data_IF_357404621496
#
_entry.id   IF_357404621496
#
_cell.length_a   1.000
_cell.length_b   1.000
_cell.length_c   1.000
_cell.angle_alpha   90.00
_cell.angle_beta   90.00
_cell.angle_gamma   90.00
#
_symmetry.space_group_name_H-M   'P 1'
#
loop_
_entity.id
_entity.type
_entity.pdbx_description
1 polymer ?
#
# COMPACT_ATOMS: atom_id res chain seq x y z
N UNK A 1 -4.88 -26.30 17.82
CA UNK A 1 -3.44 -26.60 16.79
C UNK A 1 -4.16 -27.24 15.83
N UNK A 2 -3.90 -27.82 14.54
CA UNK A 2 -4.70 -28.40 13.60
C UNK A 2 -3.63 -29.26 13.17
N UNK A 3 -3.75 -30.49 12.83
CA UNK A 3 -2.60 -31.13 12.08
C UNK A 3 -3.74 -31.63 10.75
N UNK A 4 -2.70 -31.68 9.42
CA UNK A 4 -3.25 -31.63 8.37
C UNK A 4 -2.40 -33.19 8.00
N UNK A 5 -3.28 -34.14 7.37
CA UNK A 5 -3.20 -35.49 6.80
C UNK A 5 -1.93 -35.71 6.55
N UNK A 6 -0.91 -34.30 5.72
CA UNK A 6 -0.07 -34.25 4.98
C UNK A 6 1.25 -34.17 6.66
N UNK A 7 0.81 -34.07 7.48
CA UNK A 7 2.23 -33.94 8.91
C UNK A 7 2.28 -32.30 9.04
N UNK A 8 1.75 -31.32 7.94
CA UNK A 8 1.95 -29.81 8.80
C UNK A 8 1.15 -29.35 10.09
N UNK A 9 1.72 -28.62 10.80
CA UNK A 9 1.26 -28.02 12.00
C UNK A 9 0.64 -26.98 11.61
N UNK A 10 -0.56 -26.51 12.04
CA UNK A 10 -1.00 -25.12 12.08
C UNK A 10 -1.83 -25.02 13.46
N UNK A 11 -1.86 -23.02 13.30
CA UNK A 11 -2.38 -22.35 14.68
C UNK A 11 -3.30 -22.17 13.59
N UNK A 12 -4.69 -22.16 13.95
CA UNK A 12 -5.94 -22.10 13.62
C UNK A 12 -7.11 -21.52 14.34
N UNK A 13 -7.39 -21.03 14.69
CA UNK A 13 -8.72 -20.49 15.63
C UNK A 13 -9.53 -20.64 14.83
N UNK A 14 -11.05 -21.13 15.54
CA UNK A 14 -12.30 -21.14 14.86
C UNK A 14 -12.97 -20.40 15.93
N UNK A 15 -13.66 -18.78 15.07
CA UNK A 15 -14.62 -17.85 16.17
C UNK A 15 -15.43 -17.88 15.36
N UNK A 16 -16.65 -17.78 16.22
CA UNK A 16 -17.90 -17.20 15.57
C UNK A 16 -17.86 -15.48 15.97
N UNK A 17 -17.90 -14.68 13.99
CA UNK A 17 -18.14 -13.44 14.64
C UNK A 17 -19.54 -13.03 13.60
N UNK A 18 -20.13 -12.49 14.03
CA UNK A 18 -21.34 -11.20 13.77
C UNK A 18 -22.59 -12.67 12.65
N UNK A 19 -22.52 -13.62 13.71
CA UNK A 19 -23.04 -14.91 13.18
C UNK A 19 -22.74 -15.94 12.22
N UNK A 20 -21.16 -15.26 12.03
CA UNK A 20 -20.72 -16.58 11.02
C UNK A 20 -19.57 -16.79 11.07
N UNK A 21 -19.26 -18.12 11.18
CA UNK A 21 -18.22 -19.32 11.60
C UNK A 21 -17.06 -18.98 10.52
N UNK A 22 -15.87 -18.27 11.37
CA UNK A 22 -14.74 -18.07 10.66
C UNK A 22 -13.68 -18.65 10.80
N UNK A 23 -12.40 -19.16 10.49
CA UNK A 23 -11.30 -19.66 10.84
C UNK A 23 -10.22 -18.89 10.57
N UNK A 24 -9.62 -18.10 11.48
CA UNK A 24 -8.42 -17.71 11.38
C UNK A 24 -6.90 -18.50 11.36
N UNK A 25 -6.17 -18.35 10.49
CA UNK A 25 -5.17 -18.76 10.42
C UNK A 25 -3.67 -18.53 10.47
N UNK A 26 -2.77 -18.09 12.02
CA UNK A 26 -1.68 -17.58 12.34
C UNK A 26 -0.63 -18.08 11.88
N UNK A 27 -0.51 -19.29 11.34
CA UNK A 27 0.81 -19.49 10.11
C UNK A 27 0.93 -21.51 10.49
N UNK A 28 2.02 -21.69 10.13
CA UNK A 28 2.75 -22.94 10.25
C UNK A 28 3.81 -23.13 11.12
N UNK A 29 3.58 -24.21 12.01
CA UNK A 29 4.79 -24.13 13.15
C UNK A 29 5.92 -25.05 12.47
N UNK A 30 7.39 -24.60 12.58
CA UNK A 30 7.95 -23.93 13.67
C UNK A 30 7.87 -22.68 13.69
N UNK A 31 7.48 -22.16 12.24
CA UNK A 31 7.82 -20.34 11.94
C UNK A 31 6.90 -19.55 12.88
N UNK A 32 5.78 -20.23 13.82
CA UNK A 32 5.09 -19.62 14.60
C UNK A 32 5.27 -20.45 15.95
N UNK A 33 5.82 -19.42 17.01
CA UNK A 33 6.15 -20.30 18.05
C UNK A 33 4.32 -20.02 19.24
N UNK A 34 4.33 -21.09 20.23
CA UNK A 34 3.28 -21.14 20.93
C UNK A 34 3.02 -19.94 21.53
N UNK A 35 3.49 -19.12 22.30
CA UNK A 35 3.84 -17.98 22.47
C UNK A 35 3.17 -16.52 22.05
N UNK A 36 3.29 -16.76 20.25
CA UNK A 36 3.09 -15.39 19.65
C UNK A 36 1.69 -16.52 19.14
N UNK A 37 1.10 -17.65 19.17
CA UNK A 37 0.44 -17.60 18.98
C UNK A 37 -1.05 -17.30 19.72
N UNK A 38 -0.36 -17.45 20.75
CA UNK A 38 -1.51 -16.72 22.20
C UNK A 38 -1.77 -15.58 21.97
N UNK A 39 -1.02 -14.87 21.77
CA UNK A 39 -0.90 -13.61 21.11
C UNK A 39 -1.59 -12.71 21.00
N UNK A 40 -1.52 -13.39 19.52
CA UNK A 40 -2.50 -13.23 17.87
C UNK A 40 -3.59 -13.86 18.33
N UNK A 41 -3.86 -14.84 18.92
CA UNK A 41 -5.43 -15.65 19.82
C UNK A 41 -6.27 -14.38 20.45
N UNK A 42 -5.21 -14.03 21.46
CA UNK A 42 -5.89 -12.89 22.27
C UNK A 42 -6.46 -11.36 21.41
N UNK A 43 -5.56 -11.18 20.65
CA UNK A 43 -5.63 -9.83 19.67
C UNK A 43 -6.74 -10.18 18.83
N UNK A 44 -7.16 -11.11 18.42
CA UNK A 44 -8.14 -11.49 17.29
C UNK A 44 -9.59 -11.20 18.33
N UNK A 45 -9.29 -12.74 19.57
CA UNK A 45 -10.87 -12.58 20.61
C UNK A 45 -11.02 -11.45 21.13
N UNK A 46 -10.00 -10.03 21.10
CA UNK A 46 -10.30 -8.61 21.51
C UNK A 46 -10.93 -7.80 20.75
N UNK A 47 -10.44 -7.59 19.39
CA UNK A 47 -10.95 -7.48 17.68
C UNK A 47 -12.86 -8.28 17.94
N UNK A 48 -12.73 -9.04 18.05
CA UNK A 48 -13.98 -9.81 17.60
C UNK A 48 -15.02 -9.34 18.72
N UNK A 49 -14.62 -9.20 20.47
CA UNK A 49 -15.16 -8.89 21.31
C UNK A 49 -15.87 -7.52 21.22
N UNK A 50 -15.07 -6.75 20.33
CA UNK A 50 -15.54 -5.47 20.45
C UNK A 50 -16.55 -4.71 19.03
N UNK A 51 -16.93 -5.82 18.21
CA UNK A 51 -17.55 -5.93 17.21
C UNK A 51 -16.71 -5.27 16.42
N UNK A 52 -15.28 -5.04 16.07
CA UNK A 52 -14.81 -4.29 15.25
C UNK A 52 -14.57 -5.21 13.89
N UNK A 53 -15.13 -5.40 12.84
CA UNK A 53 -15.13 -5.67 11.62
C UNK A 53 -13.48 -5.82 11.10
N UNK A 54 -12.59 -6.96 10.99
CA UNK A 54 -11.24 -6.91 10.96
C UNK A 54 -11.14 -6.67 8.99
N UNK A 55 -12.44 -6.72 8.56
CA UNK A 55 -11.90 -6.23 7.28
C UNK A 55 -12.03 -4.53 7.20
N UNK A 56 -12.74 -4.05 8.05
CA UNK A 56 -12.91 -2.63 7.93
C UNK A 56 -11.69 -1.68 8.88
N UNK A 57 -11.02 -2.30 9.80
CA UNK A 57 -10.03 -2.33 10.36
C UNK A 57 -8.89 -2.34 9.73
N UNK A 58 -8.49 -3.69 8.43
CA UNK A 58 -7.60 -3.68 7.76
C UNK A 58 -8.00 -3.13 6.65
N UNK A 59 -9.06 -2.33 6.38
CA UNK A 59 -9.01 -1.12 5.27
C UNK A 59 -8.41 0.14 5.72
N UNK A 60 -8.87 0.34 6.86
CA UNK A 60 -8.92 2.01 7.34
C UNK A 60 -7.22 1.90 7.42
N UNK A 61 -6.63 1.20 8.28
CA UNK A 61 -4.93 1.18 8.64
C UNK A 61 -4.34 0.78 7.05
N UNK A 62 -5.21 0.54 6.54
CA UNK A 62 -3.90 0.62 4.87
C UNK A 62 -4.73 1.58 4.00
N UNK A 63 -5.67 2.26 4.56
CA UNK A 63 -5.82 3.21 4.04
C UNK A 63 -4.96 4.43 4.54
N UNK A 64 -4.64 4.55 6.30
CA UNK A 64 -3.92 5.59 6.43
C UNK A 64 -2.43 5.01 6.33
N UNK A 65 -1.84 3.90 6.28
CA UNK A 65 -0.25 3.78 6.09
C UNK A 65 -0.31 3.70 4.26
N UNK A 66 -1.14 3.45 4.04
CA UNK A 66 -1.10 4.13 2.60
C UNK A 66 -0.69 5.72 1.99
N UNK A 67 -1.36 6.67 3.21
CA UNK A 67 -1.00 7.91 2.72
C UNK A 67 0.23 7.97 3.02
N UNK A 68 1.01 7.89 3.41
CA UNK A 68 2.32 8.36 3.99
C UNK A 68 3.84 7.55 3.32
N UNK A 69 3.01 6.87 2.15
CA UNK A 69 4.03 6.35 1.12
C UNK A 69 3.37 6.29 -0.35
N UNK A 70 1.93 6.98 -0.28
CA UNK A 70 1.73 7.22 -1.44
C UNK A 70 2.41 7.84 -2.76
N UNK A 71 2.04 7.24 -3.41
CA UNK A 71 2.87 8.09 -4.73
C UNK A 71 2.16 9.62 -5.28
N UNK A 72 0.96 9.80 -4.44
CA UNK A 72 0.36 11.05 -4.49
C UNK A 72 1.16 12.44 -3.42
N UNK A 73 1.78 11.67 -2.18
CA UNK A 73 2.90 12.18 -1.28
C UNK A 73 3.79 12.28 -1.76
N UNK A 74 4.70 11.72 -2.37
CA UNK A 74 6.01 11.65 -3.19
C UNK A 74 6.30 12.52 -4.35
N UNK A 75 4.86 12.60 -4.63
CA UNK A 75 4.77 12.97 -6.05
C UNK A 75 4.90 14.79 -5.28
N UNK A 76 4.17 15.01 -4.22
CA UNK A 76 3.66 16.68 -3.52
C UNK A 76 5.30 16.99 -2.75
N UNK A 77 6.11 16.28 -2.22
CA UNK A 77 7.04 16.29 -1.81
C UNK A 77 8.24 16.81 -3.21
N UNK A 78 8.06 15.33 -3.86
CA UNK A 78 8.71 16.28 -5.01
C UNK A 78 8.64 17.66 -5.68
N UNK A 79 7.05 17.75 -5.86
CA UNK A 79 7.10 19.22 -6.23
C UNK A 79 7.62 20.07 -5.69
N UNK A 80 7.37 20.11 -3.97
CA UNK A 80 7.97 21.36 -3.17
C UNK A 80 9.43 21.10 -3.48
N UNK A 81 10.23 20.15 -3.53
CA UNK A 81 11.52 20.23 -3.52
C UNK A 81 12.01 20.90 -4.78
N UNK A 82 11.18 20.95 -6.46
CA UNK A 82 11.49 20.96 -7.33
C UNK A 82 11.08 22.54 -7.56
N UNK A 83 10.27 23.18 -7.01
CA UNK A 83 9.58 24.09 -7.03
C UNK A 83 10.46 25.66 -6.78
N UNK A 84 11.68 25.75 -6.05
CA UNK A 84 12.96 26.34 -6.26
C UNK A 84 13.56 26.85 -7.59
N UNK A 85 13.39 25.32 -8.59
CA UNK A 85 14.07 25.35 -9.73
C UNK A 85 13.11 25.91 -11.08
N UNK A 86 11.78 26.01 -10.54
CA UNK A 86 10.73 25.68 -11.45
C UNK A 86 9.88 27.27 -11.37
N UNK A 87 9.27 27.70 -12.40
CA UNK A 87 8.35 29.09 -12.53
C UNK A 87 7.06 28.35 -11.71
N UNK A 88 6.47 29.13 -10.64
CA UNK A 88 4.92 29.06 -10.36
C UNK A 88 4.66 28.23 -10.79
N UNK A 89 4.34 29.21 -13.41
CA UNK A 89 3.17 28.62 -13.69
C UNK A 89 3.72 27.26 -14.38
N UNK A 90 4.70 27.04 -14.32
CA UNK A 90 5.27 25.74 -14.59
C UNK A 90 5.19 24.39 -13.48
N UNK A 91 5.30 24.63 -12.55
CA UNK A 91 4.92 23.94 -11.17
C UNK A 91 3.78 24.10 -11.24
N UNK A 92 2.50 24.70 -11.14
CA UNK A 92 1.23 24.49 -10.75
C UNK A 92 0.42 24.08 -12.77
N UNK A 93 1.46 24.05 -13.63
CA UNK A 93 0.69 23.30 -14.77
C UNK A 93 1.10 21.71 -14.29
N UNK A 94 2.55 20.83 -14.24
CA UNK A 94 2.88 19.90 -13.30
C UNK A 94 1.80 19.53 -12.56
N UNK A 95 1.64 20.12 -11.59
CA UNK A 95 0.88 19.74 -10.24
C UNK A 95 -0.56 19.20 -10.93
N UNK A 96 -1.27 19.97 -11.75
CA UNK A 96 -2.49 20.01 -11.93
C UNK A 96 -2.94 18.85 -13.44
N UNK A 97 -1.41 18.27 -14.00
CA UNK A 97 -1.25 17.39 -14.80
C UNK A 97 -1.63 16.02 -13.92
N UNK A 98 -0.81 16.07 -12.71
CA UNK A 98 -0.70 14.66 -12.08
C UNK A 98 -1.93 14.55 -11.52
N UNK A 99 -2.43 15.57 -10.85
CA UNK A 99 -3.74 15.40 -10.02
C UNK A 99 -4.98 15.06 -11.47
N UNK A 100 -4.79 15.44 -12.50
CA UNK A 100 -6.24 14.97 -13.54
C UNK A 100 -5.93 13.50 -14.17
N UNK A 101 -4.33 13.27 -14.49
CA UNK A 101 -4.31 12.24 -15.21
C UNK A 101 -3.54 11.17 -14.89
N UNK A 102 -3.01 11.29 -13.27
CA UNK A 102 -2.03 10.14 -12.83
C UNK A 102 -2.59 9.77 -11.16
N UNK A 103 -2.95 10.91 -10.39
CA UNK A 103 -3.35 10.41 -9.34
C UNK A 103 -5.06 9.89 -8.99
N UNK A 104 -5.43 10.11 -9.95
CA UNK A 104 -7.08 8.78 -10.27
C UNK A 104 -6.59 7.37 -10.54
N UNK A 105 -5.46 7.49 -10.63
CA UNK A 105 -5.10 5.81 -11.16
C UNK A 105 -4.36 5.39 -10.34
N UNK A 106 -2.86 5.94 -9.68
CA UNK A 106 -1.99 5.15 -8.79
C UNK A 106 -1.58 6.14 -7.59
N UNK A 107 -2.55 7.55 -7.49
CA UNK A 107 -2.12 8.43 -6.59
C UNK A 107 -2.09 7.83 -5.15
N UNK A 108 -3.34 7.24 -4.75
CA UNK A 108 -3.34 6.55 -3.49
C UNK A 108 -2.76 4.89 -3.85
N UNK A 109 -1.61 4.73 -4.12
CA UNK A 109 -1.14 3.52 -4.25
C UNK A 109 0.48 3.57 -3.38
N UNK A 110 0.64 2.91 -2.80
CA UNK A 110 1.96 2.86 -2.23
C UNK A 110 3.20 2.92 -3.41
N UNK A 111 4.16 3.79 -3.52
CA UNK A 111 5.19 3.97 -4.13
C UNK A 111 5.89 2.51 -4.69
N UNK A 112 6.65 1.74 -3.89
CA UNK A 112 6.84 0.30 -3.53
C UNK A 112 5.79 -0.68 -4.13
N UNK A 113 4.45 -0.52 -4.35
CA UNK A 113 3.50 -1.39 -5.30
C UNK A 113 3.43 -1.09 -6.37
N UNK A 114 3.69 0.16 -6.93
CA UNK A 114 3.25 0.79 -8.36
C UNK A 114 4.42 0.08 -9.65
N UNK A 115 3.51 -1.04 -10.31
CA UNK A 115 4.34 -2.02 -11.10
C UNK A 115 4.55 -1.11 -12.86
N UNK A 116 5.44 -1.32 -13.29
CA UNK A 116 5.67 -0.86 -14.82
C UNK A 116 4.71 -0.71 -15.18
N UNK A 117 4.08 -1.60 -15.41
CA UNK A 117 2.93 -1.96 -16.58
C UNK A 117 1.40 -1.32 -16.24
N UNK A 118 1.10 -1.41 -14.79
CA UNK A 118 0.47 0.27 -14.29
C UNK A 118 0.79 1.53 -14.83
N UNK A 119 1.94 1.73 -14.67
CA UNK A 119 2.22 3.03 -15.30
C UNK A 119 2.06 3.26 -16.56
N UNK A 120 2.48 2.39 -17.36
CA UNK A 120 2.59 2.13 -18.92
C UNK A 120 0.83 2.58 -19.13
N UNK A 121 0.04 1.81 -18.91
CA UNK A 121 -1.09 1.90 -18.76
C UNK A 121 -2.43 3.34 -18.50
N UNK A 122 -1.95 4.17 -17.41
CA UNK A 122 -1.59 5.36 -17.26
C UNK A 122 -1.34 6.35 -18.19
N UNK A 123 0.04 6.19 -18.94
CA UNK A 123 0.64 6.87 -20.16
C UNK A 123 0.25 6.40 -21.12
N UNK A 124 -0.47 5.28 -21.37
CA UNK A 124 -1.47 5.26 -22.82
C UNK A 124 -2.47 5.80 -22.73
N UNK A 125 -3.29 5.34 -21.61
CA UNK A 125 -4.33 6.84 -21.41
C UNK A 125 -4.17 8.23 -22.16
N UNK A 126 -3.07 8.59 -21.76
CA UNK A 126 -2.30 10.13 -21.72
C UNK A 126 -2.27 10.36 -23.34
N UNK A 127 -1.90 9.45 -23.54
CA UNK A 127 -0.95 9.70 -25.28
C UNK A 127 -2.15 9.31 -26.04
N UNK A 128 -3.28 8.54 -25.49
CA UNK A 128 -4.51 8.47 -26.57
C UNK A 128 -5.59 10.19 -26.91
N UNK A 129 -4.60 11.29 -25.38
CA UNK A 129 -5.44 12.42 -25.87
C UNK A 129 -4.17 13.48 -25.91
N UNK A 130 -3.01 13.81 -26.13
CA UNK A 130 -1.77 14.11 -26.31
C UNK A 130 -0.79 13.43 -26.01
N UNK A 131 0.11 12.91 -27.37
CA UNK A 131 1.61 12.39 -27.25
C UNK A 131 2.37 13.17 -25.80
N UNK A 132 2.27 14.93 -26.41
CA UNK A 132 3.34 15.57 -25.50
C UNK A 132 3.34 15.66 -23.99
N UNK A 133 1.95 15.47 -23.56
CA UNK A 133 1.71 15.53 -22.48
C UNK A 133 2.12 14.26 -22.01
N UNK A 134 1.67 13.30 -22.35
CA UNK A 134 2.23 11.66 -22.20
C UNK A 134 3.45 11.46 -22.06
N UNK A 135 4.87 12.15 -22.86
CA UNK A 135 6.06 12.42 -22.90
C UNK A 135 6.48 13.10 -21.66
N UNK A 136 6.45 14.06 -21.39
CA UNK A 136 6.35 15.12 -20.07
C UNK A 136 5.66 14.18 -18.78
N UNK A 137 4.55 13.53 -18.62
CA UNK A 137 4.25 13.02 -17.25
C UNK A 137 5.22 11.28 -17.34
N UNK A 138 5.73 10.77 -18.62
CA UNK A 138 7.44 10.22 -18.45
C UNK A 138 8.42 10.20 -17.77
N UNK A 139 8.13 11.27 -17.89
CA UNK A 139 9.61 12.35 -17.32
C UNK A 139 9.66 12.44 -16.14
N UNK A 140 8.51 13.14 -16.19
CA UNK A 140 8.21 13.50 -14.36
C UNK A 140 7.68 12.13 -13.40
N UNK A 141 7.10 11.36 -13.81
CA UNK A 141 7.40 9.61 -13.55
C UNK A 141 8.28 9.14 -12.86
N UNK A 142 9.37 9.18 -13.81
CA UNK A 142 10.55 8.89 -13.85
C UNK A 142 11.07 9.65 -12.80
N UNK A 143 11.78 10.76 -12.61
CA UNK A 143 12.03 11.62 -11.62
C UNK A 143 11.28 11.15 -10.17
N UNK A 144 10.51 11.12 -10.09
CA UNK A 144 9.14 10.59 -8.81
C UNK A 144 10.12 9.57 -8.39
N UNK A 145 10.18 8.44 -9.12
CA UNK A 145 10.60 7.04 -9.30
C UNK A 145 12.22 6.80 -8.76
N UNK A 146 13.00 8.27 -9.74
CA UNK A 146 14.34 7.73 -9.19
C UNK A 146 14.80 8.70 -7.61
N UNK A 147 13.64 9.42 -6.83
CA UNK A 147 13.80 10.37 -6.24
C UNK A 147 13.99 8.84 -4.93
N UNK A 148 14.94 8.88 -4.11
CA UNK A 148 15.08 8.20 -2.93
C UNK A 148 14.30 8.37 -1.88
N UNK A 149 13.19 7.39 -2.10
CA UNK A 149 11.80 7.22 -0.90
C UNK A 149 12.62 6.01 -0.35
N UNK A 150 12.89 6.71 0.89
CA UNK A 150 13.39 5.28 2.04
C UNK A 150 11.62 5.10 2.01
N UNK A 151 11.09 3.81 2.21
CA UNK A 151 9.98 2.76 3.18
C UNK A 151 10.64 2.99 4.39
N UNK A 152 10.09 3.39 5.27
CA UNK A 152 10.63 3.12 6.53
C UNK A 152 11.27 1.78 6.41
N UNK A 153 12.26 1.41 6.88
CA UNK A 153 13.41 0.40 6.77
C UNK A 153 13.32 -0.46 8.56
N UNK A 154 12.18 -1.17 9.04
CA UNK A 154 12.63 -1.76 10.40
C UNK A 154 13.77 -1.98 10.35
N UNK A 155 14.76 -1.33 11.68
CA UNK A 155 15.50 -1.86 11.91
C UNK A 155 16.22 -3.11 11.75
N UNK A 156 16.95 -3.88 10.77
CA UNK A 156 16.93 -5.25 10.44
C UNK A 156 17.65 -5.81 12.04
N UNK A 157 17.09 -7.07 12.96
CA UNK A 157 17.35 -7.79 13.34
C UNK A 157 18.75 -8.29 13.74
N UNK A 158 19.48 -7.64 14.50
CA UNK A 158 21.01 -7.47 14.25
C UNK A 158 20.84 -9.46 15.65
#
# INVERSE_FOLDING_TARGET
MVIEPSGKKWWKLRAVFAKKETSFSFGEYPAVTLSQARVERDKANSQIANSIDPAAVRKVAKATLSREGSFEAVAREWHTRFLPKWSEVHATSIMARLEKDVFPYIGARPIGEITPPEMLAVLRRIESRTLETAYRIKIVCGQIADMPWQPDTPPAPR
#
